data_IF_430531952654
#
_entry.id   IF_430531952654
#
_cell.length_a   1.000
_cell.length_b   1.000
_cell.length_c   1.000
_cell.angle_alpha   90.00
_cell.angle_beta   90.00
_cell.angle_gamma   90.00
#
_symmetry.space_group_name_H-M   'P 1'
#
loop_
_entity.id
_entity.type
_entity.pdbx_description
1 polymer ?
#
# COMPACT_ATOMS: atom_id res chain seq x y z
N UNK A 1 -5.63 7.09 15.81
CA UNK A 1 -4.64 7.37 17.01
C UNK A 1 -3.20 7.51 16.62
N UNK A 2 -2.53 6.35 15.73
CA UNK A 2 -1.49 6.75 15.82
C UNK A 2 -1.48 7.43 14.61
N UNK A 3 -1.66 7.14 13.11
CA UNK A 3 -1.45 8.45 11.93
C UNK A 3 -1.50 9.87 13.11
N UNK A 4 -2.42 10.37 13.86
CA UNK A 4 -2.42 11.44 14.20
C UNK A 4 -1.54 11.73 15.09
N UNK A 5 -0.89 10.60 15.90
CA UNK A 5 0.76 11.21 16.70
C UNK A 5 1.71 10.98 15.90
N UNK A 6 1.71 10.61 14.46
CA UNK A 6 2.82 11.01 13.25
C UNK A 6 2.42 12.31 12.37
N UNK A 7 1.52 13.31 13.08
CA UNK A 7 1.11 14.19 12.45
C UNK A 7 0.39 14.20 10.87
N UNK A 8 -0.18 12.74 10.61
CA UNK A 8 -1.08 12.34 9.55
C UNK A 8 -2.21 12.42 10.27
N UNK A 9 -3.46 13.18 9.23
CA UNK A 9 -4.64 13.27 9.07
C UNK A 9 -5.60 12.67 8.44
N UNK A 10 -6.80 11.50 8.85
CA UNK A 10 -7.36 10.48 8.16
C UNK A 10 -9.18 10.98 8.40
N UNK A 11 -9.05 12.17 8.65
CA UNK A 11 -10.31 12.20 9.00
C UNK A 11 -11.53 12.79 7.91
N UNK A 12 -10.88 12.50 6.50
CA UNK A 12 -11.11 12.82 5.00
C UNK A 12 -11.48 11.71 4.52
N UNK A 13 -10.83 10.71 5.23
CA UNK A 13 -10.58 9.23 4.70
C UNK A 13 -11.99 8.53 4.47
N UNK A 14 -12.52 8.25 3.50
CA UNK A 14 -13.87 7.32 3.64
C UNK A 14 -13.48 5.68 2.79
N UNK A 15 -13.73 4.78 3.20
CA UNK A 15 -13.83 3.29 2.68
C UNK A 15 -14.25 3.73 1.41
N UNK A 16 -13.94 2.67 0.59
CA UNK A 16 -14.63 2.25 -1.03
C UNK A 16 -14.25 1.36 -1.93
N UNK A 17 -14.97 0.59 -2.31
CA UNK A 17 -15.20 0.07 -2.76
C UNK A 17 -14.31 -0.28 -3.80
N UNK A 18 -12.94 -1.23 -4.22
CA UNK A 18 -12.63 -1.11 -5.47
C UNK A 18 -13.52 -1.72 -6.69
N UNK A 19 -13.12 -1.05 -7.98
CA UNK A 19 -13.58 -0.98 -9.17
C UNK A 19 -13.08 -1.28 -10.22
N UNK A 20 -13.42 -1.63 -11.19
CA UNK A 20 -12.84 -2.13 -12.74
C UNK A 20 -12.09 -0.34 -13.25
N UNK A 21 -13.01 0.35 -12.60
CA UNK A 21 -12.32 2.09 -13.79
C UNK A 21 -11.41 2.56 -12.84
N UNK A 22 -11.59 2.32 -11.63
CA UNK A 22 -10.67 2.67 -10.60
C UNK A 22 -9.14 1.78 -11.03
N UNK A 23 -8.99 0.68 -11.24
CA UNK A 23 -8.39 -0.37 -11.73
C UNK A 23 -7.44 0.30 -13.27
N UNK A 24 -8.23 -0.02 -13.70
CA UNK A 24 -7.87 0.61 -15.05
C UNK A 24 -7.09 2.14 -15.58
N UNK A 25 -7.76 3.17 -14.31
CA UNK A 25 -7.57 4.47 -14.25
C UNK A 25 -6.28 4.46 -13.57
N UNK A 26 -6.06 3.71 -13.08
CA UNK A 26 -4.48 3.95 -12.43
C UNK A 26 -3.27 3.45 -13.17
N UNK A 27 -2.10 4.01 -12.84
CA UNK A 27 -1.06 3.93 -13.19
C UNK A 27 -0.31 2.90 -12.22
N UNK A 28 -0.58 2.73 -11.07
CA UNK A 28 0.13 1.96 -10.18
C UNK A 28 -0.83 1.43 -9.36
N UNK A 29 -1.21 0.07 -8.48
CA UNK A 29 -2.04 -0.18 -7.98
C UNK A 29 -1.27 -0.90 -6.26
N UNK A 30 -1.27 -0.32 -5.78
CA UNK A 30 -0.88 -0.95 -4.12
C UNK A 30 -1.46 -1.88 -3.27
N UNK A 31 -0.97 -2.55 -3.14
CA UNK A 31 -1.82 -3.45 -2.51
C UNK A 31 -1.10 -3.55 -0.71
N UNK A 32 -1.69 -4.16 0.21
CA UNK A 32 -1.05 -4.40 1.31
C UNK A 32 -0.32 -5.77 1.50
N UNK A 33 -1.16 -6.67 1.22
CA UNK A 33 -1.78 -7.61 1.37
C UNK A 33 -1.18 -8.91 0.17
N UNK A 34 -0.81 -10.45 0.37
CA UNK A 34 -0.77 -10.72 -1.15
C UNK A 34 -1.68 -11.22 -1.78
N UNK A 35 -2.93 -11.80 -0.95
CA UNK A 35 -3.89 -12.10 -1.00
C UNK A 35 -4.54 -11.32 -2.02
N UNK A 36 -4.82 -9.87 -1.54
CA UNK A 36 -5.84 -8.86 -2.38
C UNK A 36 -4.83 -8.68 -3.67
N UNK A 37 -3.42 -8.79 -3.70
CA UNK A 37 -2.88 -8.69 -5.32
C UNK A 37 -3.56 -9.89 -5.83
N UNK A 38 -3.80 -11.27 -5.61
CA UNK A 38 -3.72 -12.25 -6.52
C UNK A 38 -5.07 -12.32 -6.72
N UNK A 39 -6.32 -11.89 -5.53
CA UNK A 39 -7.57 -11.61 -6.38
C UNK A 39 -7.87 -10.65 -7.30
N UNK A 40 -7.25 -9.42 -7.02
CA UNK A 40 -7.11 -8.38 -8.04
C UNK A 40 -6.61 -8.87 -9.74
N UNK A 41 -5.50 -9.65 -9.19
CA UNK A 41 -4.85 -10.18 -10.90
C UNK A 41 -5.94 -11.37 -11.28
N UNK A 42 -6.11 -12.22 -10.49
CA UNK A 42 -7.46 -13.26 -11.28
C UNK A 42 -8.71 -12.27 -11.81
N UNK A 43 -9.51 -11.29 -11.06
CA UNK A 43 -10.76 -10.80 -11.57
C UNK A 43 -10.07 -9.27 -13.00
N UNK A 44 -9.11 -8.83 -13.12
CA UNK A 44 -8.35 -8.18 -13.87
C UNK A 44 -7.15 -8.58 -14.16
N UNK A 45 -6.98 -9.53 -15.14
CA UNK A 45 -5.51 -10.06 -15.79
C UNK A 45 -4.48 -9.08 -16.04
N UNK A 46 -5.37 -8.39 -17.32
CA UNK A 46 -4.51 -7.29 -17.91
C UNK A 46 -3.61 -6.18 -16.54
N UNK A 47 -4.51 -5.95 -16.11
CA UNK A 47 -3.73 -4.77 -15.06
C UNK A 47 -2.57 -5.29 -13.43
N UNK A 48 -1.92 -6.91 -14.17
CA UNK A 48 -0.77 -7.84 -13.58
C UNK A 48 0.37 -6.87 -13.09
N UNK A 49 0.42 -6.42 -14.01
CA UNK A 49 1.92 -5.62 -14.10
C UNK A 49 2.07 -3.93 -13.64
N UNK A 50 0.76 -3.84 -12.70
CA UNK A 50 0.56 -2.20 -12.49
C UNK A 50 0.48 -3.16 -10.44
N UNK A 51 0.17 -4.08 -10.64
CA UNK A 51 -0.76 -4.45 -8.91
C UNK A 51 1.08 -4.72 -8.65
N UNK A 52 1.17 -4.14 -7.66
CA UNK A 52 2.48 -4.11 -6.61
C UNK A 52 1.87 -4.46 -5.00
N UNK A 53 2.69 -4.98 -4.35
CA UNK A 53 2.80 -4.83 -2.79
C UNK A 53 3.21 -3.16 -2.74
N UNK A 54 2.58 -3.03 -1.57
CA UNK A 54 3.00 -2.00 -1.15
C UNK A 54 4.84 -2.00 -0.33
N UNK A 55 4.93 -2.89 0.20
CA UNK A 55 6.01 -3.92 0.66
C UNK A 55 8.11 -3.80 -0.52
N UNK A 56 6.64 -3.73 -1.88
CA UNK A 56 7.50 -4.43 -2.57
C UNK A 56 8.52 -2.79 -2.96
N UNK A 57 8.41 -1.86 -2.45
CA UNK A 57 9.33 -0.50 -1.35
C UNK A 57 10.04 -0.33 -0.57
N UNK A 58 9.73 -2.09 -0.05
CA UNK A 58 10.39 -1.25 1.66
C UNK A 58 12.21 -1.36 1.33
N UNK A 59 12.62 -0.57 2.13
CA UNK A 59 14.37 -0.13 1.96
C UNK A 59 14.78 -1.76 2.79
N UNK A 60 14.37 -2.06 3.90
CA UNK A 60 14.88 -3.22 4.39
C UNK A 60 13.82 -4.39 4.86
N UNK A 61 14.25 -5.79 4.80
CA UNK A 61 13.55 -7.06 5.01
C UNK A 61 13.20 -6.80 4.27
N UNK A 62 12.17 -8.20 4.08
CA UNK A 62 11.45 -8.98 3.10
C UNK A 62 10.14 -7.81 2.13
N UNK A 63 11.02 -7.98 0.99
CA UNK A 63 10.02 -6.95 -0.06
C UNK A 63 8.51 -7.50 -0.29
N UNK A 64 8.41 -8.95 -0.19
CA UNK A 64 7.72 -10.21 -0.38
C UNK A 64 6.68 -10.38 0.84
N UNK A 65 6.95 -10.21 1.97
CA UNK A 65 5.70 -9.79 2.40
C UNK A 65 4.70 -9.23 2.87
N UNK A 66 3.43 -9.20 3.46
CA UNK A 66 2.40 -8.25 3.12
C UNK A 66 2.71 -6.76 4.42
N UNK A 67 2.00 -6.17 4.60
CA UNK A 67 1.82 -5.35 5.61
C UNK A 67 0.30 -5.86 6.27
N UNK A 68 0.39 -6.64 7.40
CA UNK A 68 -0.54 -7.23 8.03
C UNK A 68 -1.75 -6.24 8.34
N UNK A 69 -3.06 -6.52 8.34
CA UNK A 69 -3.81 -5.83 8.87
C UNK A 69 -3.83 -5.84 10.36
N UNK A 70 -3.67 -4.37 11.54
CA UNK A 70 -3.77 -4.34 12.55
C UNK A 70 -5.39 -4.31 13.41
N UNK A 71 -6.77 -4.57 12.54
CA UNK A 71 -7.67 -4.55 12.50
C UNK A 71 -7.98 -5.80 14.23
N UNK A 72 -8.42 -5.01 15.20
CA UNK A 72 -8.96 -5.70 16.44
C UNK A 72 -7.73 -5.51 17.25
N UNK A 73 -6.67 -5.95 16.88
CA UNK A 73 -5.09 -5.87 17.41
C UNK A 73 -5.06 -4.83 18.63
N UNK A 74 -3.95 -4.83 19.44
CA UNK A 74 -3.18 -3.88 20.09
C UNK A 74 -2.80 -2.51 19.57
N UNK A 75 -2.79 -1.30 20.28
CA UNK A 75 -2.34 -0.23 19.69
C UNK A 75 -0.99 -0.60 18.77
N UNK A 76 0.08 -1.52 19.69
CA UNK A 76 1.51 -1.89 19.02
C UNK A 76 1.77 -2.14 17.87
N UNK A 77 0.45 -3.14 17.28
CA UNK A 77 0.06 -3.78 15.64
C UNK A 77 0.08 -2.84 15.10
N UNK A 78 -0.84 -1.25 15.81
CA UNK A 78 -1.13 -0.14 14.65
C UNK A 78 0.36 0.47 14.44
N UNK A 79 1.01 0.72 15.50
CA UNK A 79 2.53 1.47 15.05
C UNK A 79 3.32 0.78 14.24
N UNK A 80 3.24 -0.69 14.51
CA UNK A 80 4.28 -1.86 13.63
C UNK A 80 3.69 -1.57 11.77
N UNK A 81 2.20 -1.64 11.95
CA UNK A 81 1.88 -1.26 10.78
C UNK A 81 1.64 -0.10 9.91
N UNK A 82 1.91 0.81 10.68
CA UNK A 82 2.52 2.53 10.67
C UNK A 82 3.82 2.84 10.05
N UNK A 83 4.58 2.43 10.82
CA UNK A 83 5.97 2.35 10.25
C UNK A 83 6.51 1.89 8.95
N UNK A 84 5.27 0.57 9.27
CA UNK A 84 5.53 -0.14 7.59
C UNK A 84 5.34 0.66 6.38
N UNK A 85 4.39 1.03 6.51
CA UNK A 85 4.04 2.02 5.67
C UNK A 85 4.67 3.28 5.61
N UNK A 86 4.84 3.61 6.52
CA UNK A 86 5.84 4.94 5.96
C UNK A 86 6.62 5.14 5.72
N UNK A 87 8.04 3.85 5.93
CA UNK A 87 9.07 3.53 4.79
C UNK A 87 9.25 2.99 3.84
N UNK A 88 8.01 2.17 3.16
CA UNK A 88 7.78 2.00 1.94
C UNK A 88 7.02 3.16 1.16
N UNK A 89 6.09 4.03 1.21
CA UNK A 89 5.90 5.03 1.11
C UNK A 89 6.69 6.11 1.09
N UNK A 90 7.81 6.20 1.67
CA UNK A 90 9.00 7.26 1.55
C UNK A 90 10.06 6.41 0.65
N UNK A 91 10.09 5.24 0.10
CA UNK A 91 10.84 4.87 -0.75
C UNK A 91 10.22 5.19 -2.08
N UNK A 92 8.89 4.79 -1.81
CA UNK A 92 7.94 4.86 -3.26
C UNK A 92 8.05 6.15 -3.87
N UNK A 93 8.19 7.68 -3.10
CA UNK A 93 8.30 9.02 -3.33
C UNK A 93 9.49 8.93 -4.02
N UNK A 94 10.62 8.29 -3.77
CA UNK A 94 11.98 8.96 -4.22
C UNK A 94 12.44 7.69 -5.81
N UNK A 95 11.70 6.41 -6.02
CA UNK A 95 11.16 5.85 -7.05
C UNK A 95 10.98 6.87 -7.84
N UNK A 96 9.22 6.99 -7.23
CA UNK A 96 8.86 8.24 -8.29
C UNK A 96 9.53 9.66 -9.01
N UNK A 97 9.92 10.07 -8.25
CA UNK A 97 11.21 10.94 -8.19
C UNK A 97 12.01 10.83 -9.34
N UNK A 98 12.66 9.65 -9.58
CA UNK A 98 13.86 9.23 -10.76
C UNK A 98 13.03 8.98 -11.85
N UNK A 99 11.47 7.87 -11.08
CA UNK A 99 10.87 7.73 -12.84
C UNK A 99 10.96 8.98 -13.51
N UNK A 100 10.07 9.90 -13.30
CA UNK A 100 10.05 11.43 -13.43
C UNK A 100 10.92 12.11 -14.39
N UNK A 101 11.92 11.62 -13.93
CA UNK A 101 13.35 12.26 -14.68
C UNK A 101 13.86 11.55 -16.13
N UNK A 102 13.16 10.18 -16.41
CA UNK A 102 13.36 9.80 -17.90
C UNK A 102 12.23 9.45 -18.49
#
# INVERSE_FOLDING_TARGET
>A
RVARENSVSLEEHKARPITTELIDNADLVLVMESHQGHELITDHPQASEKILLLRHFARYGSRERGISDPYGRNLEAYRFCFEDIKECVESLYEWLLEARKS
#
